data_IF_745122703109
#
_entry.id   IF_745122703109
#
_cell.length_a   1.000
_cell.length_b   1.000
_cell.length_c   1.000
_cell.angle_alpha   90.00
_cell.angle_beta   90.00
_cell.angle_gamma   90.00
#
_symmetry.space_group_name_H-M   'P 1'
#
loop_
_entity.id
_entity.type
_entity.pdbx_description
1 polymer ?
#
# COMPACT_ATOMS: atom_id res chain seq x y z
N UNK A 1 62.89 -87.81 4.88
CA UNK A 1 61.53 -86.74 4.65
C UNK A 1 61.49 -85.39 5.82
N UNK A 2 61.89 -84.33 5.60
CA UNK A 2 61.88 -83.50 6.43
C UNK A 2 60.38 -82.70 7.08
N UNK A 3 60.04 -83.08 8.48
CA UNK A 3 58.68 -82.52 8.39
C UNK A 3 58.45 -81.71 8.04
N UNK A 4 57.28 -80.98 7.23
CA UNK A 4 57.17 -79.10 7.37
C UNK A 4 55.80 -78.69 7.92
N UNK A 5 55.47 -79.15 9.23
CA UNK A 5 54.97 -79.07 9.90
C UNK A 5 55.06 -77.61 10.33
N UNK A 6 56.01 -77.04 10.46
CA UNK A 6 55.49 -75.27 10.44
C UNK A 6 55.35 -74.78 9.11
N UNK A 7 55.57 -75.17 8.15
CA UNK A 7 54.76 -74.35 6.99
C UNK A 7 53.37 -74.77 6.66
N UNK A 8 52.40 -75.96 6.96
CA UNK A 8 51.22 -76.05 7.20
C UNK A 8 50.70 -75.23 7.87
N UNK A 9 51.03 -75.15 9.62
CA UNK A 9 50.66 -73.92 10.40
C UNK A 9 50.55 -72.24 9.49
N UNK A 10 51.88 -72.02 9.43
CA UNK A 10 52.00 -70.58 8.49
C UNK A 10 51.27 -70.57 7.21
N UNK A 11 50.65 -71.78 6.56
CA UNK A 11 50.03 -71.49 5.72
C UNK A 11 48.32 -71.18 6.14
N UNK A 12 48.32 -71.98 6.87
CA UNK A 12 46.69 -71.96 7.60
C UNK A 12 46.29 -70.69 8.88
N UNK A 13 47.55 -70.46 9.29
CA UNK A 13 47.52 -68.72 9.74
C UNK A 13 47.36 -67.74 8.70
N UNK A 14 47.99 -67.77 7.43
CA UNK A 14 48.12 -66.87 6.04
C UNK A 14 46.53 -66.76 5.60
N UNK A 15 45.90 -67.85 5.53
CA UNK A 15 44.48 -68.28 4.96
C UNK A 15 43.56 -67.83 6.00
N UNK A 16 43.45 -67.84 7.22
CA UNK A 16 42.85 -66.99 8.39
C UNK A 16 43.06 -65.60 8.53
N UNK A 17 44.06 -64.72 7.75
CA UNK A 17 44.20 -63.54 8.21
C UNK A 17 43.79 -63.37 7.01
N UNK A 18 43.79 -63.41 6.01
CA UNK A 18 43.21 -63.52 4.61
C UNK A 18 41.55 -63.45 4.47
N UNK A 19 40.94 -64.02 5.41
CA UNK A 19 39.97 -63.94 5.32
C UNK A 19 39.06 -63.31 6.25
N UNK A 20 40.01 -62.92 7.16
CA UNK A 20 39.57 -62.36 8.34
C UNK A 20 39.91 -60.69 7.86
N UNK A 21 40.84 -59.98 7.12
CA UNK A 21 40.75 -59.23 6.25
C UNK A 21 39.68 -59.08 5.04
N UNK A 22 39.11 -59.90 4.67
CA UNK A 22 38.05 -60.02 3.48
C UNK A 22 36.79 -59.58 4.12
N UNK A 23 36.37 -60.10 5.36
CA UNK A 23 35.31 -60.31 6.79
C UNK A 23 35.45 -58.54 6.50
N UNK A 24 36.43 -57.92 6.96
CA UNK A 24 36.41 -56.76 7.40
C UNK A 24 36.25 -55.38 6.04
N UNK A 25 36.76 -55.49 5.14
CA UNK A 25 36.36 -55.01 4.12
C UNK A 25 35.01 -55.06 3.46
N UNK A 26 34.36 -55.77 4.10
CA UNK A 26 32.89 -55.73 3.48
C UNK A 26 32.25 -55.21 4.17
N UNK A 27 32.23 -54.83 5.92
CA UNK A 27 31.96 -53.98 6.61
C UNK A 27 32.42 -52.61 6.85
N UNK A 28 33.30 -52.29 5.94
CA UNK A 28 34.30 -50.39 5.88
C UNK A 28 33.14 -50.15 4.50
N UNK A 29 32.63 -50.79 3.55
CA UNK A 29 31.77 -50.64 2.61
C UNK A 29 30.43 -50.06 2.85
N UNK A 30 30.07 -50.78 3.97
CA UNK A 30 28.21 -50.27 4.35
C UNK A 30 27.91 -48.85 5.10
N UNK A 31 28.79 -48.31 4.87
CA UNK A 31 29.01 -46.93 5.52
C UNK A 31 29.38 -46.05 4.52
N UNK A 32 28.59 -45.73 3.34
CA UNK A 32 28.38 -44.80 2.42
C UNK A 32 27.19 -44.30 3.22
N UNK A 33 27.19 -43.15 3.62
CA UNK A 33 26.37 -41.99 3.70
C UNK A 33 25.41 -41.48 2.24
N UNK A 34 25.14 -41.96 1.56
CA UNK A 34 23.88 -41.26 0.56
C UNK A 34 23.31 -39.86 1.06
N UNK A 35 24.23 -38.60 1.17
CA UNK A 35 23.43 -37.49 1.52
C UNK A 35 22.61 -37.12 0.28
N UNK A 36 21.07 -37.29 -0.07
CA UNK A 36 20.83 -37.05 -1.21
C UNK A 36 20.02 -35.64 -0.45
N UNK A 37 20.68 -34.68 -0.72
CA UNK A 37 19.84 -33.39 -0.93
C UNK A 37 18.44 -33.39 -1.51
N UNK A 38 17.42 -33.58 -0.82
CA UNK A 38 16.12 -33.17 -0.64
C UNK A 38 15.92 -32.37 -2.62
N UNK A 39 14.89 -32.42 -3.16
CA UNK A 39 14.35 -31.70 -3.99
C UNK A 39 14.51 -30.09 -3.57
N UNK A 40 15.36 -29.02 -3.84
CA UNK A 40 15.01 -27.75 -3.44
C UNK A 40 14.17 -27.55 -4.44
N UNK A 41 12.96 -27.22 -3.92
CA UNK A 41 11.67 -26.24 -4.55
C UNK A 41 11.82 -24.89 -3.99
N UNK A 42 12.17 -23.90 -5.01
CA UNK A 42 11.73 -22.75 -4.36
C UNK A 42 10.60 -22.29 -5.27
N UNK A 43 9.69 -21.62 -4.25
CA UNK A 43 8.47 -20.92 -5.25
C UNK A 43 8.78 -19.45 -5.30
N UNK A 44 8.23 -18.63 -6.58
CA UNK A 44 8.10 -17.01 -6.56
C UNK A 44 7.25 -16.74 -5.37
N UNK A 45 7.79 -15.86 -4.71
CA UNK A 45 7.10 -15.15 -3.89
C UNK A 45 5.57 -14.54 -4.35
N UNK A 46 4.61 -15.00 -3.43
CA UNK A 46 2.85 -13.92 -3.53
C UNK A 46 3.16 -12.35 -3.46
N UNK A 47 2.74 -11.88 -4.66
CA UNK A 47 2.68 -10.29 -5.01
C UNK A 47 1.13 -9.95 -4.66
N UNK A 48 0.69 -9.24 -3.85
CA UNK A 48 -0.78 -8.86 -3.35
C UNK A 48 -0.84 -7.15 -3.07
N UNK A 49 -0.74 -6.29 -3.34
CA UNK A 49 -1.55 -4.99 -3.09
C UNK A 49 -2.69 -4.84 -3.47
N UNK A 50 -3.42 -4.16 -1.92
CA UNK A 50 -4.98 -3.80 -2.05
C UNK A 50 -4.85 -2.42 -1.61
N UNK A 51 -5.77 -1.34 -2.54
CA UNK A 51 -6.33 -0.41 -2.30
C UNK A 51 -7.53 0.38 -2.07
N UNK A 52 -7.92 0.98 -1.57
CA UNK A 52 -9.36 2.00 -1.63
C UNK A 52 -9.86 2.61 -0.72
N UNK A 53 -10.98 2.82 -0.86
CA UNK A 53 -11.35 3.52 0.35
C UNK A 53 -11.49 3.14 1.22
N UNK A 54 -11.08 3.40 3.03
CA UNK A 54 -12.00 2.43 3.91
C UNK A 54 -12.77 2.24 4.06
N UNK A 55 -14.28 2.67 3.69
CA UNK A 55 -15.51 2.46 3.66
C UNK A 55 -15.91 1.71 2.39
N UNK A 56 -15.40 1.41 1.38
CA UNK A 56 -15.46 0.95 0.26
C UNK A 56 -14.57 -0.91 0.01
N UNK A 57 -14.93 -1.21 -0.93
CA UNK A 57 -14.47 -2.41 -1.23
C UNK A 57 -13.06 -2.43 -1.99
N UNK A 58 -11.44 -2.63 -0.80
CA UNK A 58 -10.27 -2.12 -1.35
C UNK A 58 -10.06 -3.30 -2.33
N UNK A 59 -9.50 -2.63 -3.67
CA UNK A 59 -8.99 -3.22 -5.63
C UNK A 59 -7.44 -3.47 -5.08
N UNK A 60 -7.39 -4.69 -5.82
CA UNK A 60 -6.15 -5.10 -6.04
C UNK A 60 -5.16 -4.40 -7.58
N UNK A 61 -4.30 -3.53 -6.85
CA UNK A 61 -3.21 -2.72 -7.67
C UNK A 61 -2.02 -3.56 -7.56
N UNK A 62 -1.71 -4.93 -8.13
CA UNK A 62 -1.04 -5.83 -8.40
C UNK A 62 -1.37 -6.99 -9.20
N UNK A 63 -2.34 -6.51 -10.08
CA UNK A 63 -2.95 -7.23 -11.07
C UNK A 63 -2.36 -6.69 -12.44
N UNK A 64 -2.35 -8.19 -12.94
CA UNK A 64 -1.94 -7.49 -14.46
C UNK A 64 -2.35 -6.54 -15.35
N UNK A 65 -2.43 -5.14 -15.64
CA UNK A 65 -2.61 -4.09 -16.49
C UNK A 65 -3.38 -3.20 -15.36
N UNK A 66 -3.21 -3.18 -13.70
CA UNK A 66 -3.50 -2.41 -12.92
C UNK A 66 -2.67 -2.11 -11.63
N UNK A 67 -1.82 -0.98 -11.87
CA UNK A 67 -1.28 -0.40 -11.02
C UNK A 67 -1.50 0.50 -10.39
N UNK A 68 -2.58 0.85 -10.19
CA UNK A 68 -3.44 2.19 -9.76
C UNK A 68 -4.67 2.66 -8.94
N UNK A 69 -5.36 3.02 -8.62
CA UNK A 69 -7.09 2.60 -8.12
C UNK A 69 -6.99 4.02 -8.40
N UNK A 70 -8.41 4.56 -8.09
CA UNK A 70 -9.26 5.79 -8.51
C UNK A 70 -10.33 6.21 -7.42
N UNK A 71 -10.50 7.09 -7.06
CA UNK A 71 -11.87 7.38 -6.16
C UNK A 71 -11.87 8.83 -6.05
N UNK A 72 -13.48 8.97 -6.17
CA UNK A 72 -13.96 10.48 -5.75
C UNK A 72 -13.79 10.82 -4.64
N UNK A 73 -13.61 12.04 -4.40
CA UNK A 73 -13.23 12.71 -3.33
C UNK A 73 -14.04 13.47 -3.07
N UNK A 74 -15.01 13.67 -3.79
CA UNK A 74 -16.83 14.57 -3.05
C UNK A 74 -17.79 13.81 -2.40
N UNK A 75 -17.63 12.08 -2.60
CA UNK A 75 -19.15 11.75 -1.65
C UNK A 75 -19.13 12.01 -0.20
N UNK A 76 -17.99 12.56 0.36
CA UNK A 76 -18.00 13.35 1.47
C UNK A 76 -18.57 14.94 2.03
N UNK A 77 -19.54 15.39 1.46
CA UNK A 77 -19.86 16.84 1.53
C UNK A 77 -20.28 17.64 2.76
N UNK A 78 -19.49 18.42 3.29
CA UNK A 78 -19.57 18.60 4.92
C UNK A 78 -19.59 20.34 5.02
N UNK A 79 -20.23 20.57 6.29
CA UNK A 79 -19.98 22.48 5.99
C UNK A 79 -19.26 22.76 7.14
N UNK A 80 -18.70 23.70 6.47
CA UNK A 80 -17.23 24.83 7.08
C UNK A 80 -17.70 25.53 8.47
N UNK A 81 -18.76 25.78 8.63
CA UNK A 81 -19.43 26.66 9.55
C UNK A 81 -19.71 25.73 10.94
N UNK A 82 -20.12 24.64 10.95
CA UNK A 82 -20.78 23.24 11.49
C UNK A 82 -19.22 23.03 12.10
N UNK A 83 -17.93 23.70 11.55
CA UNK A 83 -16.92 22.74 12.14
C UNK A 83 -16.67 21.76 11.72
N UNK A 84 -17.44 20.64 11.08
CA UNK A 84 -17.58 19.67 10.15
C UNK A 84 -18.63 18.68 10.47
N UNK A 85 -20.25 19.33 10.87
CA UNK A 85 -21.29 18.54 11.12
C UNK A 85 -21.69 18.28 9.43
N UNK A 86 -22.74 17.82 9.30
CA UNK A 86 -23.71 17.55 7.65
C UNK A 86 -24.07 18.87 7.31
N UNK A 87 -23.85 18.30 5.80
CA UNK A 87 -24.30 19.83 5.04
C UNK A 87 -25.32 20.14 5.05
N UNK A 88 -26.47 21.16 5.24
CA UNK A 88 -28.18 21.21 5.02
C UNK A 88 -28.42 22.46 4.02
N UNK A 89 -27.49 22.89 3.89
CA UNK A 89 -27.46 24.30 2.59
C UNK A 89 -28.25 23.82 1.33
N UNK A 90 -27.47 22.25 0.92
CA UNK A 90 -27.13 22.29 -0.58
C UNK A 90 -27.94 21.11 -0.85
N UNK A 91 -29.34 20.62 -1.81
CA UNK A 91 -30.02 19.28 -1.62
C UNK A 91 -29.29 18.31 -2.40
N UNK A 92 -28.30 17.71 -0.89
CA UNK A 92 -28.50 15.95 -1.91
C UNK A 92 -29.30 15.39 -2.16
N UNK A 93 -30.11 15.01 -2.91
CA UNK A 93 -31.46 14.58 -3.60
C UNK A 93 -30.46 13.39 -4.27
N UNK A 94 -30.64 12.63 -3.97
CA UNK A 94 -29.71 11.17 -4.34
C UNK A 94 -29.19 10.95 -6.06
N UNK A 95 -28.08 10.67 -5.82
CA UNK A 95 -26.98 9.95 -7.11
C UNK A 95 -26.44 11.28 -7.56
N UNK A 96 -26.61 12.55 -7.02
CA UNK A 96 -25.76 13.82 -7.52
C UNK A 96 -24.42 14.03 -6.14
N UNK A 97 -23.74 13.85 -5.91
CA UNK A 97 -22.75 14.93 -5.09
C UNK A 97 -22.51 16.63 -5.88
N UNK A 98 -23.62 17.77 -5.05
CA UNK A 98 -23.58 18.65 -5.24
C UNK A 98 -22.06 19.49 -4.21
N UNK A 99 -20.93 20.47 -4.71
CA UNK A 99 -20.77 21.24 -3.86
C UNK A 99 -20.68 22.61 -3.90
N UNK A 100 -20.36 23.21 -2.99
CA UNK A 100 -20.76 25.18 -2.73
C UNK A 100 -19.52 25.74 -2.26
N UNK A 101 -19.53 26.88 -2.18
CA UNK A 101 -18.85 27.49 -1.61
C UNK A 101 -18.93 27.82 -0.19
N UNK A 102 -18.04 27.17 0.82
CA UNK A 102 -18.12 26.95 2.29
C UNK A 102 -18.22 25.59 2.58
N UNK A 103 -18.37 24.46 1.65
CA UNK A 103 -18.01 23.15 1.88
C UNK A 103 -17.19 22.69 1.80
N UNK A 104 -16.94 21.34 2.73
CA UNK A 104 -15.47 20.77 2.72
C UNK A 104 -15.78 19.12 2.74
N UNK A 105 -14.73 18.38 2.75
CA UNK A 105 -14.67 16.63 2.78
C UNK A 105 -13.24 16.43 3.31
N UNK A 106 -13.47 14.54 3.16
CA UNK A 106 -12.73 14.10 2.97
C UNK A 106 -12.70 12.63 2.98
N UNK A 107 -11.46 11.45 2.10
CA UNK A 107 -11.69 10.38 1.97
C UNK A 107 -10.77 9.66 2.61
N UNK A 108 -10.53 8.62 3.30
CA UNK A 108 -10.20 7.41 4.31
C UNK A 108 -9.49 6.66 2.87
N UNK A 109 -7.89 7.21 2.18
CA UNK A 109 -7.66 5.90 1.68
C UNK A 109 -6.70 5.11 2.51
N UNK A 110 -6.89 4.09 1.99
CA UNK A 110 -6.71 2.28 2.27
C UNK A 110 -5.52 2.26 1.55
N UNK A 111 -4.20 1.57 2.08
CA UNK A 111 -3.53 0.60 1.23
C UNK A 111 -2.88 -0.58 2.45
N UNK A 112 -3.23 -1.84 1.65
CA UNK A 112 -3.17 -3.03 2.45
C UNK A 112 -1.73 -4.10 1.83
N UNK A 113 -1.08 -4.37 2.20
CA UNK A 113 0.14 -5.82 1.54
C UNK A 113 -0.14 -6.80 2.14
N UNK A 114 -0.67 -7.72 1.58
CA UNK A 114 -1.14 -8.98 1.79
C UNK A 114 -0.32 -9.96 0.50
N UNK A 115 0.93 -9.32 0.29
CA UNK A 115 2.29 -10.44 -0.73
C UNK A 115 3.08 -10.71 1.08
N UNK A 116 3.98 -11.74 0.16
CA UNK A 116 4.80 -12.64 1.14
C UNK A 116 6.15 -11.54 1.03
N UNK A 117 6.15 -10.86 0.91
CA UNK A 117 7.22 -9.73 0.47
C UNK A 117 7.23 -8.24 0.72
N UNK A 118 8.26 -7.64 1.39
CA UNK A 118 7.03 -5.42 1.42
C UNK A 118 7.33 -5.07 1.00
N UNK A 119 6.78 -3.65 0.62
CA UNK A 119 6.49 -3.25 -0.72
C UNK A 119 7.01 -2.15 -0.38
N UNK A 120 7.01 -1.29 -1.36
CA UNK A 120 7.38 0.22 -1.37
C UNK A 120 6.28 0.79 -1.96
N UNK A 121 5.82 2.30 -1.51
CA UNK A 121 4.38 2.70 -2.13
C UNK A 121 4.92 4.37 -2.43
N UNK A 122 4.11 4.83 -3.35
CA UNK A 122 4.07 6.19 -3.38
C UNK A 122 2.63 6.58 -3.79
N UNK A 123 2.09 8.18 -3.35
CA UNK A 123 0.96 8.17 -3.45
C UNK A 123 0.64 9.92 -4.38
N UNK A 124 -0.14 9.82 -5.65
CA UNK A 124 -0.12 10.80 -6.34
C UNK A 124 -1.33 11.37 -6.56
N UNK A 125 -1.79 12.77 -6.02
CA UNK A 125 -3.35 12.87 -6.39
C UNK A 125 -2.73 14.31 -7.93
N UNK A 126 -4.12 13.75 -8.48
CA UNK A 126 -3.74 14.21 -9.79
C UNK A 126 -5.31 15.22 -10.79
N UNK A 127 -5.74 16.48 -10.69
CA UNK A 127 -7.13 16.79 -11.23
C UNK A 127 -6.77 16.03 -12.20
N UNK A 128 -8.10 15.60 -12.79
CA UNK A 128 -8.47 14.73 -14.29
C UNK A 128 -9.31 15.52 -15.38
N UNK A 129 -9.91 16.87 -14.56
CA UNK A 129 -10.57 18.01 -15.49
C UNK A 129 -9.80 19.30 -15.67
N UNK A 130 -10.29 20.36 -16.37
CA UNK A 130 -9.78 22.01 -16.28
C UNK A 130 -10.93 22.23 -15.13
N UNK A 131 -10.36 21.79 -14.02
CA UNK A 131 -11.98 22.34 -13.42
C UNK A 131 -11.61 24.02 -12.79
N UNK A 132 -12.38 24.96 -12.46
CA UNK A 132 -12.16 26.26 -12.37
C UNK A 132 -13.14 26.73 -10.97
N UNK A 133 -12.85 25.57 -10.12
CA UNK A 133 -13.59 25.74 -8.88
C UNK A 133 -12.20 25.68 -8.08
N UNK A 134 -12.27 26.51 -7.08
CA UNK A 134 -10.88 26.72 -6.13
C UNK A 134 -10.87 25.89 -5.19
N UNK A 135 -11.12 24.67 -5.43
CA UNK A 135 -10.55 23.87 -4.51
C UNK A 135 -9.32 23.98 -3.44
N UNK A 136 -9.00 24.04 -2.87
CA UNK A 136 -8.18 23.30 -2.08
C UNK A 136 -7.56 22.04 -1.72
N UNK A 137 -6.50 21.21 -0.90
CA UNK A 137 -6.48 19.89 -1.09
C UNK A 137 -5.49 19.81 0.18
N UNK A 138 -5.09 18.64 0.95
CA UNK A 138 -4.07 18.50 1.84
C UNK A 138 -4.38 16.51 2.32
N UNK A 139 -3.52 16.32 2.78
CA UNK A 139 -3.54 14.93 2.80
C UNK A 139 -2.83 14.54 4.37
N UNK A 140 -3.34 13.77 5.70
CA UNK A 140 -2.88 13.04 6.94
C UNK A 140 -2.51 11.56 7.15
N UNK A 141 -1.35 11.31 7.25
CA UNK A 141 -1.47 9.66 7.79
C UNK A 141 -2.04 9.66 9.02
N UNK A 142 -3.25 8.53 8.83
CA UNK A 142 -4.31 8.32 10.39
C UNK A 142 -3.40 6.94 11.25
N UNK A 143 -3.11 7.51 12.37
CA UNK A 143 -3.46 6.22 13.32
C UNK A 143 -3.63 5.02 12.91
N UNK A 144 -3.37 3.75 13.43
CA UNK A 144 -4.68 2.64 13.05
C UNK A 144 -5.68 2.96 14.13
N UNK A 145 -5.80 3.56 15.29
CA UNK A 145 -6.60 4.03 16.26
C UNK A 145 -7.32 5.34 16.02
N UNK A 146 -6.98 6.16 15.32
CA UNK A 146 -7.46 7.62 14.77
C UNK A 146 -8.08 7.81 13.90
N UNK A 147 -9.23 7.37 14.53
CA UNK A 147 -11.06 7.86 13.65
C UNK A 147 -11.13 9.03 14.42
N UNK A 148 -10.37 10.00 14.29
CA UNK A 148 -10.43 11.10 15.60
C UNK A 148 -10.78 12.01 14.75
N UNK A 149 -12.02 12.86 14.59
CA UNK A 149 -12.57 13.89 14.55
C UNK A 149 -13.34 13.93 13.25
N UNK A 150 -14.39 14.20 12.88
CA UNK A 150 -15.23 15.00 11.78
C UNK A 150 -15.29 16.40 11.93
N UNK A 151 -14.27 16.96 11.56
CA UNK A 151 -13.62 18.23 11.95
C UNK A 151 -13.07 18.96 11.19
N UNK A 152 -13.76 20.31 10.35
CA UNK A 152 -12.27 21.16 9.50
C UNK A 152 -11.44 21.09 9.98
N UNK A 153 -10.19 20.50 9.41
CA UNK A 153 -8.77 20.93 9.64
C UNK A 153 -8.18 22.51 9.90
N UNK A 154 -8.05 22.99 11.17
CA UNK A 154 -8.12 24.59 11.46
C UNK A 154 -6.84 25.06 10.93
N UNK A 155 -5.97 24.50 11.79
CA UNK A 155 -4.52 25.03 12.18
C UNK A 155 -3.32 23.78 12.34
N UNK A 156 -2.83 22.66 11.12
CA UNK A 156 -2.05 21.67 11.48
C UNK A 156 -0.90 22.36 10.29
N UNK A 157 -0.04 22.66 11.06
CA UNK A 157 0.93 23.07 10.13
C UNK A 157 2.19 21.69 9.87
N UNK A 158 2.54 21.33 8.80
CA UNK A 158 3.34 20.99 8.56
C UNK A 158 3.55 20.71 6.77
N UNK A 159 4.64 20.54 6.11
CA UNK A 159 5.85 20.06 5.08
C UNK A 159 4.67 19.30 4.08
N UNK A 160 4.55 19.64 3.06
CA UNK A 160 3.47 18.31 2.24
C UNK A 160 4.47 17.14 2.28
N UNK A 161 5.80 16.75 2.83
CA UNK A 161 6.78 15.49 2.86
C UNK A 161 6.27 15.09 4.31
N UNK A 162 5.63 15.67 5.09
CA UNK A 162 5.96 15.18 6.51
C UNK A 162 3.51 14.69 6.51
N UNK A 163 3.60 13.29 6.52
CA UNK A 163 2.43 13.01 6.36
C UNK A 163 1.40 12.95 7.38
N UNK A 164 1.90 13.24 8.22
CA UNK A 164 1.03 13.38 9.58
C UNK A 164 0.56 14.62 9.99
N UNK A 165 0.61 15.49 9.00
CA UNK A 165 0.50 16.76 9.21
C UNK A 165 -0.51 17.63 7.77
N UNK A 166 -1.14 18.46 7.62
CA UNK A 166 -2.32 18.68 6.87
C UNK A 166 -1.70 19.81 6.75
N UNK A 167 -0.98 20.31 5.38
CA UNK A 167 -0.86 21.67 4.78
C UNK A 167 -2.05 21.76 3.60
N UNK A 168 -2.94 22.95 3.33
CA UNK A 168 -4.03 23.50 2.30
C UNK A 168 -2.98 23.82 1.25
N UNK A 169 -3.25 22.74 0.39
CA UNK A 169 -2.81 23.73 -1.38
C UNK A 169 -3.78 23.37 -2.42
N UNK A 170 -3.57 24.57 -3.25
CA UNK A 170 -4.62 24.85 -4.09
C UNK A 170 -4.15 23.69 -5.31
N UNK A 171 -3.02 23.39 -5.42
CA UNK A 171 -2.59 22.06 -6.61
C UNK A 171 -2.54 20.57 -6.12
N UNK A 172 -3.50 19.89 -6.49
CA UNK A 172 -3.34 18.58 -6.24
C UNK A 172 -2.43 18.11 -5.81
N UNK A 173 -1.38 18.17 -7.37
CA UNK A 173 -0.40 17.23 -7.30
C UNK A 173 0.77 17.45 -6.36
N UNK A 174 1.05 18.70 -5.51
CA UNK A 174 1.01 19.18 -4.41
C UNK A 174 1.18 17.84 -2.95
N UNK A 175 0.28 17.34 -3.37
CA UNK A 175 -0.42 16.60 -1.58
C UNK A 175 -0.20 15.02 -2.61
N UNK A 176 0.87 14.78 -2.38
CA UNK A 176 1.41 13.07 -2.57
C UNK A 176 2.18 12.70 -1.24
N UNK A 177 2.82 11.16 -2.14
CA UNK A 177 4.27 11.01 -0.88
C UNK A 177 4.58 10.55 -2.37
N UNK A 178 6.06 10.71 -2.24
CA UNK A 178 6.98 10.76 -3.66
C UNK A 178 7.68 9.13 -3.50
N UNK A 179 7.80 8.83 -4.97
CA UNK A 179 8.31 7.56 -4.68
C UNK A 179 9.92 7.30 -4.63
N UNK A 180 10.49 8.62 -3.98
CA UNK A 180 11.72 8.47 -3.19
C UNK A 180 12.00 8.54 -1.79
N UNK A 181 10.53 8.90 -1.29
CA UNK A 181 9.99 8.52 0.25
C UNK A 181 10.29 7.23 0.76
N UNK A 182 10.78 6.49 0.21
CA UNK A 182 11.43 5.01 0.66
C UNK A 182 10.27 4.33 1.62
N UNK A 183 8.81 4.64 1.99
CA UNK A 183 7.86 4.51 2.48
C UNK A 183 7.24 2.90 2.44
N UNK A 184 7.82 2.16 3.51
CA UNK A 184 7.60 0.51 3.51
C UNK A 184 6.15 0.34 4.16
N UNK A 185 5.68 -1.18 3.36
CA UNK A 185 4.73 -1.54 3.75
C UNK A 185 5.00 -2.83 3.99
N UNK A 186 4.86 -3.44 5.33
CA UNK A 186 5.47 -4.45 5.48
C UNK A 186 4.87 -5.47 5.10
N UNK A 187 5.09 -7.16 4.39
CA UNK A 187 4.29 -8.21 4.67
C UNK A 187 3.66 -8.85 5.86
N UNK A 188 2.57 -9.19 5.84
CA UNK A 188 1.86 -9.78 6.69
C UNK A 188 2.12 -11.34 7.31
N UNK A 189 3.39 -10.99 8.25
CA UNK A 189 4.24 -12.03 8.74
C UNK A 189 3.16 -13.10 9.11
N UNK A 190 2.17 -12.49 10.19
CA UNK A 190 1.23 -13.26 10.82
C UNK A 190 -0.05 -12.34 10.97
N UNK A 191 -1.15 -12.96 11.86
CA UNK A 191 -2.50 -12.44 11.90
C UNK A 191 -2.63 -11.20 12.65
N UNK A 192 -1.24 -11.42 13.70
CA UNK A 192 -1.00 -10.17 14.51
C UNK A 192 -0.27 -9.29 14.43
N UNK A 193 0.63 -9.61 12.96
CA UNK A 193 1.12 -8.09 12.50
C UNK A 193 0.87 -6.87 12.15
N UNK A 194 1.80 -6.40 12.59
CA UNK A 194 1.32 -4.60 12.07
C UNK A 194 1.92 -4.03 11.16
N UNK A 195 1.83 -3.19 10.42
CA UNK A 195 2.19 -1.99 9.51
C UNK A 195 2.10 -2.77 8.32
N UNK A 196 1.30 -3.85 7.97
CA UNK A 196 1.14 -4.42 6.49
C UNK A 196 -0.29 -3.33 5.88
N UNK A 197 -0.76 -2.55 6.97
CA UNK A 197 -2.13 -1.39 6.52
C UNK A 197 -1.50 -0.18 6.85
N UNK A 198 -1.53 0.90 5.78
CA UNK A 198 -1.78 2.40 6.06
C UNK A 198 -2.97 3.18 5.66
N UNK A 199 -3.47 3.79 6.41
CA UNK A 199 -4.65 4.68 6.20
C UNK A 199 -3.85 6.39 5.79
N UNK A 200 -4.83 6.85 5.08
CA UNK A 200 -3.97 8.46 4.74
C UNK A 200 -5.60 9.12 4.49
N UNK A 201 -6.03 9.67 5.38
CA UNK A 201 -7.27 11.11 5.28
C UNK A 201 -6.19 11.89 4.23
N UNK A 202 -7.50 12.08 2.77
CA UNK A 202 -7.22 12.89 1.59
C UNK A 202 -8.46 14.11 2.04
N UNK A 203 -7.93 15.31 1.91
CA UNK A 203 -8.96 15.76 2.39
C UNK A 203 -9.08 17.04 1.43
N UNK A 204 -10.82 17.90 1.19
CA UNK A 204 -10.71 18.94 0.02
C UNK A 204 -11.40 19.82 0.57
N UNK A 205 -11.62 20.85 0.24
CA UNK A 205 -12.37 22.19 0.53
C UNK A 205 -12.68 23.73 -0.13
N UNK A 206 -13.76 24.03 -0.40
CA UNK A 206 -14.22 24.96 -1.29
C UNK A 206 -14.09 26.27 0.01
N UNK A 207 -13.12 27.01 0.28
CA UNK A 207 -13.43 27.99 1.06
C UNK A 207 -14.23 29.76 0.63
N UNK A 208 -15.38 30.16 1.29
CA UNK A 208 -16.18 30.83 0.81
C UNK A 208 -14.81 32.31 0.58
N UNK A 209 -15.15 33.16 -0.68
CA UNK A 209 -14.65 33.96 -0.86
C UNK A 209 -13.16 34.25 -0.47
N UNK A 210 -12.43 33.19 -1.11
CA UNK A 210 -11.18 33.72 -1.13
C UNK A 210 -10.18 34.06 -2.34
N UNK A 211 -10.92 34.05 -3.10
CA UNK A 211 -10.61 34.56 -4.35
C UNK A 211 -11.67 36.17 -4.74
N UNK A 212 -10.91 37.14 -4.61
CA UNK A 212 -10.61 38.30 -4.67
C UNK A 212 -10.15 38.91 -5.82
N UNK A 213 -9.79 37.96 -6.82
CA UNK A 213 -8.90 38.75 -8.37
C UNK A 213 -9.13 38.01 -9.27
N UNK A 214 -9.60 36.90 -9.75
CA UNK A 214 -10.56 36.54 -10.88
C UNK A 214 -11.88 36.96 -11.23
N UNK A 215 -12.19 38.13 -12.25
CA UNK A 215 -13.52 38.43 -12.49
C UNK A 215 -14.17 37.13 -12.92
N UNK A 216 -13.72 36.54 -13.61
CA UNK A 216 -14.33 35.24 -14.08
C UNK A 216 -14.56 33.89 -13.49
N UNK A 217 -14.52 33.76 -12.05
CA UNK A 217 -14.45 32.51 -10.88
C UNK A 217 -15.12 33.32 -9.94
N UNK A 218 -16.23 34.21 -9.49
CA UNK A 218 -16.50 34.43 -8.23
C UNK A 218 -17.28 33.14 -8.07
N UNK A 219 -17.11 32.80 -6.96
CA UNK A 219 -18.75 31.77 -6.41
C UNK A 219 -19.92 31.72 -7.02
N UNK A 220 -20.70 32.98 -6.87
CA UNK A 220 -21.78 33.63 -7.24
C UNK A 220 -21.62 33.29 -8.76
N UNK A 221 -21.06 33.58 -9.93
CA UNK A 221 -20.67 32.89 -11.39
C UNK A 221 -20.82 31.42 -11.51
N UNK A 222 -19.63 31.19 -10.83
CA UNK A 222 -20.09 29.31 -10.95
C UNK A 222 -21.25 28.72 -10.73
N UNK A 223 -21.73 29.33 -9.66
CA UNK A 223 -23.32 29.02 -9.34
C UNK A 223 -24.58 29.42 -10.70
N UNK A 224 -24.13 30.69 -11.30
CA UNK A 224 -25.17 31.17 -12.27
C UNK A 224 -24.64 30.14 -13.71
N UNK A 225 -23.81 29.94 -13.49
CA UNK A 225 -23.44 29.40 -15.04
C UNK A 225 -23.71 27.41 -14.82
N UNK A 226 -23.64 27.34 -13.23
CA UNK A 226 -24.33 25.69 -13.84
C UNK A 226 -25.75 25.96 -13.62
N UNK A 227 -26.69 26.73 -13.07
CA UNK A 227 -28.10 27.13 -13.37
C UNK A 227 -28.40 26.89 -14.81
N UNK A 228 -27.61 27.15 -15.93
CA UNK A 228 -27.13 26.98 -17.36
C UNK A 228 -27.26 25.69 -17.63
N UNK A 229 -26.95 25.35 -17.04
CA UNK A 229 -26.62 23.30 -17.23
C UNK A 229 -25.49 23.11 -17.62
N UNK A 230 -23.99 23.77 -17.80
CA UNK A 230 -22.88 24.23 -17.68
C UNK A 230 -22.11 24.05 -16.42
N UNK A 231 -22.51 23.08 -14.95
CA UNK A 231 -22.24 23.13 -14.05
C UNK A 231 -20.87 22.49 -13.62
N UNK A 232 -19.61 22.96 -13.44
CA UNK A 232 -18.26 22.93 -12.90
C UNK A 232 -18.20 20.92 -12.01
N UNK A 233 -17.73 20.01 -13.10
CA UNK A 233 -17.90 18.57 -12.43
C UNK A 233 -15.78 18.48 -11.83
N UNK A 234 -15.85 18.88 -10.58
CA UNK A 234 -14.12 18.99 -10.26
C UNK A 234 -13.86 17.35 -10.17
N UNK A 235 -12.58 16.74 -10.70
CA UNK A 235 -12.76 15.14 -10.41
C UNK A 235 -11.07 15.52 -10.41
N UNK A 236 -10.55 14.47 -8.93
CA UNK A 236 -9.39 14.76 -8.30
C UNK A 236 -9.14 12.80 -8.40
N UNK A 237 -7.98 12.19 -8.94
CA UNK A 237 -7.92 11.02 -9.05
C UNK A 237 -6.60 10.90 -7.75
N UNK A 238 -6.75 10.14 -7.02
CA UNK A 238 -5.43 9.71 -6.55
C UNK A 238 -4.61 8.39 -6.76
N UNK A 239 -3.86 8.14 -7.49
CA UNK A 239 -3.10 7.23 -8.18
C UNK A 239 -1.82 6.59 -6.78
N UNK A 240 -1.85 5.44 -6.29
CA UNK A 240 -1.00 4.57 -5.40
C UNK A 240 -0.53 3.30 -6.78
N UNK A 241 1.29 3.41 -6.02
CA UNK A 241 2.04 2.87 -7.10
C UNK A 241 2.63 1.50 -5.96
N UNK A 242 2.78 0.88 -5.88
CA UNK A 242 4.12 -0.04 -5.25
C UNK A 242 4.82 -1.20 -5.72
N UNK A 243 6.05 -1.16 -5.24
CA UNK A 243 7.25 -1.76 -6.33
C UNK A 243 7.84 -2.79 -4.98
N UNK A 244 8.15 -4.07 -5.08
CA UNK A 244 8.31 -5.16 -3.98
C UNK A 244 10.24 -4.29 -3.48
N UNK A 245 9.93 -4.74 -2.06
CA UNK A 245 11.74 -3.75 -1.63
C UNK A 245 12.57 -5.12 -1.75
N UNK A 246 13.77 -4.94 -1.98
CA UNK A 246 14.69 -5.76 -2.56
C UNK A 246 15.98 -6.26 -1.60
#
# INVERSE_FOLDING_TARGET
MKKHNMMRVASALAVVTLLSTSVISGTLAKYTSEATSQAESARVAKWAINAGSKNGTLQAISEAGSNSFTFDLFNTVKDTATGGGSETDISANDDTTIIAPGTWGYVDLVIENDSEVSAKYSIKLEKTSEDTVPLQYAMKKLDESAAAEDTVPTNITSDPKDPTKVEWTSTAANVKIDENDNRILNYKSSDTATGNKVTYRVYWKWDYGTNTTASENSDTSLGVTAATGTAATPTVKATVTATQVD
#
